data_IF_093689513742
#
_entry.id   IF_093689513742
#
_cell.length_a   1.000
_cell.length_b   1.000
_cell.length_c   1.000
_cell.angle_alpha   90.00
_cell.angle_beta   90.00
_cell.angle_gamma   90.00
#
_symmetry.space_group_name_H-M   'P 1'
#
loop_
_entity.id
_entity.type
_entity.pdbx_description
1 polymer ?
#
# COMPACT_ATOMS: atom_id res chain seq x y z
N UNK A 1 13.40 -19.01 8.26
CA UNK A 1 12.64 -17.62 7.93
C UNK A 1 11.69 -17.50 7.55
N UNK A 2 10.27 -17.24 7.86
CA UNK A 2 8.77 -17.61 7.13
C UNK A 2 8.82 -16.23 6.36
N UNK A 3 9.11 -16.51 5.05
CA UNK A 3 8.45 -15.24 4.00
C UNK A 3 6.94 -15.07 4.65
N UNK A 4 6.45 -13.84 4.39
CA UNK A 4 4.93 -13.46 4.52
C UNK A 4 4.44 -13.96 3.44
N UNK A 5 3.63 -14.83 3.37
CA UNK A 5 3.04 -15.51 2.10
C UNK A 5 1.65 -14.49 2.17
N UNK A 6 1.65 -14.05 1.02
CA UNK A 6 0.69 -12.80 0.47
C UNK A 6 -0.64 -13.41 0.70
N UNK A 7 -1.41 -12.79 2.16
CA UNK A 7 -2.40 -12.73 2.41
C UNK A 7 -3.12 -11.74 2.87
N UNK A 8 -4.69 -11.71 3.38
CA UNK A 8 -5.48 -10.87 3.40
C UNK A 8 -4.73 -10.30 4.64
N UNK A 9 -4.42 -11.24 6.09
CA UNK A 9 -4.39 -10.74 7.38
C UNK A 9 -2.79 -10.13 7.26
N UNK A 10 -1.56 -10.24 6.19
CA UNK A 10 -0.33 -9.48 6.16
C UNK A 10 -0.58 -7.93 5.41
N UNK A 11 -1.71 -8.15 4.43
CA UNK A 11 -2.26 -6.58 3.99
C UNK A 11 -2.53 -5.98 5.16
N UNK A 12 -3.91 -6.31 6.01
CA UNK A 12 -4.47 -5.64 6.78
C UNK A 12 -3.68 -5.28 8.17
N UNK A 13 -2.61 -6.10 8.46
CA UNK A 13 -1.70 -5.61 9.48
C UNK A 13 -0.98 -4.55 9.22
N UNK A 14 -0.57 -4.29 7.53
CA UNK A 14 0.56 -3.47 6.97
C UNK A 14 -0.50 -2.06 6.99
N UNK A 15 -2.26 -2.11 6.68
CA UNK A 15 -2.55 -1.25 6.29
C UNK A 15 -2.93 -0.73 8.19
N UNK A 16 -2.91 -1.01 9.39
CA UNK A 16 -3.25 -1.10 10.17
C UNK A 16 -2.38 -0.43 10.69
N UNK A 17 -0.86 -0.55 10.97
CA UNK A 17 0.51 0.14 10.94
C UNK A 17 0.78 1.62 10.43
N UNK A 18 0.12 1.33 8.81
CA UNK A 18 0.19 2.46 8.17
C UNK A 18 -0.52 3.82 8.64
N UNK A 19 -1.84 3.55 8.95
CA UNK A 19 -3.06 4.05 9.88
C UNK A 19 -2.63 4.93 11.03
N UNK A 20 -1.68 3.73 11.69
CA UNK A 20 -1.59 4.34 12.60
C UNK A 20 -0.06 5.07 12.60
N UNK A 21 0.64 5.35 11.76
CA UNK A 21 1.59 6.05 11.43
C UNK A 21 2.96 5.29 11.78
N UNK A 22 3.17 4.43 11.98
CA UNK A 22 4.23 3.67 12.77
C UNK A 22 4.84 2.57 11.82
N UNK A 23 6.04 1.96 11.82
CA UNK A 23 7.12 1.78 10.88
C UNK A 23 6.91 -0.08 11.12
N UNK A 24 6.77 -0.54 12.42
CA UNK A 24 6.79 -1.82 12.64
C UNK A 24 5.55 -2.41 12.54
N UNK A 25 5.40 -3.50 12.13
CA UNK A 25 4.16 -4.37 11.75
C UNK A 25 3.85 -5.78 12.15
N UNK A 26 3.69 -5.93 13.22
CA UNK A 26 3.54 -7.19 13.66
C UNK A 26 2.99 -7.89 12.72
N UNK A 27 3.29 -9.52 12.71
CA UNK A 27 2.68 -10.69 11.52
C UNK A 27 2.66 -11.76 12.75
N UNK A 28 1.88 -12.89 11.97
CA UNK A 28 2.21 -14.38 12.60
C UNK A 28 3.84 -14.88 12.62
N UNK A 29 4.60 -14.73 13.69
CA UNK A 29 5.39 -15.37 13.99
C UNK A 29 6.63 -14.33 14.36
N UNK A 30 6.37 -12.93 13.91
CA UNK A 30 7.63 -11.92 13.95
C UNK A 30 6.91 -10.46 13.80
N UNK A 31 8.18 -9.33 14.41
CA UNK A 31 7.60 -8.26 13.93
C UNK A 31 8.34 -7.97 13.25
N UNK A 32 8.41 -7.04 11.50
CA UNK A 32 9.46 -6.60 11.25
C UNK A 32 9.12 -4.86 11.32
N UNK A 33 10.22 -4.43 11.23
CA UNK A 33 10.65 -2.95 10.81
C UNK A 33 10.76 -2.23 9.40
N UNK A 34 10.23 -1.54 8.88
CA UNK A 34 10.25 -0.95 7.50
C UNK A 34 11.14 0.06 7.61
N UNK A 35 11.84 0.39 6.84
CA UNK A 35 13.36 1.49 6.72
C UNK A 35 11.91 2.62 6.67
N UNK A 36 11.19 2.76 5.94
CA UNK A 36 10.14 4.07 5.18
C UNK A 36 8.74 3.75 5.34
N UNK A 37 8.30 5.12 5.26
CA UNK A 37 6.78 4.56 4.99
C UNK A 37 6.23 4.37 3.30
N UNK A 38 7.06 5.32 2.70
CA UNK A 38 7.12 4.44 1.29
C UNK A 38 7.21 3.67 0.86
N UNK A 39 8.24 2.78 1.49
CA UNK A 39 8.44 1.06 1.14
C UNK A 39 7.34 0.69 1.74
N UNK A 40 6.76 1.01 2.41
CA UNK A 40 5.64 0.36 3.22
C UNK A 40 4.16 0.79 2.50
N UNK A 41 4.02 1.29 1.68
CA UNK A 41 3.45 1.65 0.68
C UNK A 41 3.46 1.15 -0.37
N UNK A 42 4.53 0.73 -0.95
CA UNK A 42 4.58 0.13 -1.95
C UNK A 42 4.75 -1.26 -2.37
N UNK A 43 5.26 -1.96 -1.02
CA UNK A 43 4.62 -3.14 0.02
C UNK A 43 2.92 -3.46 0.06
N UNK A 44 2.41 -2.35 0.08
CA UNK A 44 0.59 -2.37 0.61
C UNK A 44 0.24 -2.76 -1.25
N UNK A 45 0.58 -1.82 -2.11
CA UNK A 45 0.07 -1.47 -3.64
C UNK A 45 0.53 -3.05 -4.00
N UNK A 46 1.83 -3.93 -4.08
CA UNK A 46 2.33 -5.44 -4.46
C UNK A 46 1.08 -5.96 -3.81
N UNK A 47 1.01 -5.75 -2.63
CA UNK A 47 -0.01 -6.73 -2.21
C UNK A 47 -1.11 -6.93 -1.99
N UNK A 48 -1.96 -5.34 -2.94
CA UNK A 48 -2.57 -5.86 -3.56
C UNK A 48 -3.24 -6.05 -5.14
N UNK A 49 -1.77 -6.04 -5.69
CA UNK A 49 -1.99 -6.10 -6.46
C UNK A 49 -2.02 -7.91 -6.89
N UNK A 50 -1.28 -8.76 -6.01
CA UNK A 50 -0.97 -9.99 -6.13
C UNK A 50 -2.59 -10.83 -5.39
N UNK A 51 -3.30 -10.27 -4.42
CA UNK A 51 -4.44 -10.45 -4.29
C UNK A 51 -5.46 -9.73 -5.12
N UNK A 52 -5.10 -9.88 -6.69
CA UNK A 52 -6.39 -8.73 -7.19
C UNK A 52 -7.28 -7.53 -7.01
N UNK A 53 -6.89 -7.03 -5.72
CA UNK A 53 -7.14 -6.21 -5.71
C UNK A 53 -7.48 -4.65 -5.79
N UNK A 54 -8.27 -3.92 -6.32
CA UNK A 54 -7.44 -2.38 -6.60
C UNK A 54 -6.52 -1.76 -5.89
N UNK A 55 -5.94 -0.57 -6.44
CA UNK A 55 -4.65 0.05 -5.77
C UNK A 55 -5.67 0.90 -5.24
N UNK A 56 -4.67 1.32 -3.77
CA UNK A 56 -5.79 2.04 -2.76
C UNK A 56 -6.54 3.44 -3.24
N UNK A 57 -6.36 3.88 -4.44
CA UNK A 57 -6.63 4.90 -4.91
C UNK A 57 -5.42 5.75 -4.46
N UNK A 58 -3.98 6.13 -5.52
CA UNK A 58 -3.02 7.05 -5.69
C UNK A 58 -4.14 7.95 -6.37
N UNK A 59 -4.56 9.41 -5.53
CA UNK A 59 -5.58 10.49 -6.42
C UNK A 59 -4.04 11.06 -7.20
N UNK A 60 -4.68 10.36 -8.55
CA UNK A 60 -3.84 10.87 -9.74
C UNK A 60 -5.73 11.31 -10.25
N UNK A 61 -5.25 12.70 -9.45
CA UNK A 61 -6.91 13.47 -10.40
C UNK A 61 -6.34 13.36 -11.84
N UNK A 62 -7.13 13.07 -12.68
CA UNK A 62 -6.93 13.66 -13.95
C UNK A 62 -6.91 14.67 -14.11
N UNK A 63 -5.98 15.48 -14.66
CA UNK A 63 -5.66 16.92 -14.37
C UNK A 63 -6.67 16.98 -15.75
N UNK A 64 -8.14 17.69 -16.21
CA UNK A 64 -9.11 18.17 -16.76
C UNK A 64 -7.88 18.48 -18.53
N UNK A 65 -7.91 18.08 -19.31
CA UNK A 65 -7.13 18.53 -20.45
C UNK A 65 -7.89 19.81 -20.95
N UNK A 66 -7.49 21.01 -21.03
CA UNK A 66 -7.92 22.30 -20.68
C UNK A 66 -8.38 22.24 -22.60
N UNK A 67 -9.40 22.30 -22.72
CA UNK A 67 -10.13 22.33 -23.60
C UNK A 67 -9.71 24.03 -24.47
N UNK A 68 -8.66 23.75 -25.56
CA UNK A 68 -8.29 24.94 -26.20
C UNK A 68 -9.68 25.36 -26.95
N UNK A 69 -10.62 26.45 -26.62
CA UNK A 69 -11.70 26.88 -27.51
C UNK A 69 -11.25 27.57 -28.08
N UNK A 70 -10.46 27.37 -29.59
CA UNK A 70 -10.86 28.68 -30.44
C UNK A 70 -12.02 29.25 -30.73
N UNK A 71 -12.00 30.46 -30.93
CA UNK A 71 -13.19 31.37 -31.39
C UNK A 71 -12.54 31.48 -32.54
#
# INVERSE_FOLDING_TARGET
MSTPSVSLATLSALEAALFKGVRMVAYDGGSVTYASTSEMLALRDMLRAELGLPPAASRVRPRPRRAVVNL
#
